data_IF_952447386108
#
_entry.id   IF_952447386108
#
_cell.length_a   1.000
_cell.length_b   1.000
_cell.length_c   1.000
_cell.angle_alpha   90.00
_cell.angle_beta   90.00
_cell.angle_gamma   90.00
#
_symmetry.space_group_name_H-M   'P 1'
#
loop_
_entity.id
_entity.type
_entity.pdbx_description
1 polymer ?
#
# COMPACT_ATOMS: atom_id res chain seq x y z
N UNK A 1 -38.72 -14.29 24.32
CA UNK A 1 -38.49 -13.68 23.26
C UNK A 1 -37.32 -12.39 23.28
N UNK A 2 -36.95 -12.86 24.44
CA UNK A 2 -36.03 -11.51 25.12
C UNK A 2 -34.23 -11.74 24.91
N UNK A 3 -34.11 -12.90 24.95
CA UNK A 3 -32.58 -12.85 24.82
C UNK A 3 -31.57 -12.76 23.56
N UNK A 4 -32.28 -12.98 22.48
CA UNK A 4 -31.96 -12.39 21.02
C UNK A 4 -31.64 -11.22 20.97
N UNK A 5 -32.47 -10.38 21.27
CA UNK A 5 -32.61 -8.71 20.37
C UNK A 5 -31.51 -8.17 21.74
N UNK A 6 -30.36 -8.64 23.09
CA UNK A 6 -29.41 -7.98 23.58
C UNK A 6 -27.91 -8.31 23.09
N UNK A 7 -28.09 -9.75 22.41
CA UNK A 7 -26.54 -9.90 21.38
C UNK A 7 -26.31 -8.89 20.37
N UNK A 8 -27.29 -8.15 19.75
CA UNK A 8 -27.62 -7.44 18.33
C UNK A 8 -27.27 -5.85 19.14
N UNK A 9 -27.26 -5.69 20.48
CA UNK A 9 -27.03 -4.03 20.35
C UNK A 9 -25.72 -3.92 20.10
N UNK A 10 -25.25 -2.77 20.02
CA UNK A 10 -23.79 -2.40 19.31
C UNK A 10 -23.26 -1.95 21.00
N UNK A 11 -22.78 -2.72 21.92
CA UNK A 11 -21.97 -2.38 22.71
C UNK A 11 -20.98 -1.61 22.29
N UNK A 12 -20.29 -0.55 22.86
CA UNK A 12 -19.29 -0.22 21.85
C UNK A 12 -18.23 -0.74 21.96
N UNK A 13 -17.34 -1.45 20.69
CA UNK A 13 -16.72 -2.69 20.95
C UNK A 13 -15.53 -1.40 20.75
N UNK A 14 -14.93 -1.41 21.71
CA UNK A 14 -13.48 -1.01 22.08
C UNK A 14 -12.37 -1.39 21.43
N UNK A 15 -12.61 -2.28 20.09
CA UNK A 15 -11.92 -3.08 19.26
C UNK A 15 -11.27 -2.00 18.07
N UNK A 16 -11.68 -0.70 17.93
CA UNK A 16 -11.34 0.05 16.68
C UNK A 16 -10.36 1.40 17.00
N UNK A 17 -9.07 0.90 17.31
CA UNK A 17 -8.00 2.19 18.24
C UNK A 17 -8.25 3.25 17.46
N UNK A 18 -9.22 4.22 17.93
CA UNK A 18 -9.57 5.62 17.58
C UNK A 18 -8.08 6.34 18.04
N UNK A 19 -7.25 6.09 16.65
CA UNK A 19 -6.32 6.99 16.71
C UNK A 19 -6.50 8.76 16.60
N UNK A 20 -7.25 9.20 17.17
CA UNK A 20 -6.98 10.12 16.93
C UNK A 20 -5.49 11.74 17.31
N UNK A 21 -4.73 10.39 17.83
CA UNK A 21 -3.73 10.92 18.40
C UNK A 21 -2.59 10.99 17.29
N UNK A 22 -1.12 11.43 17.82
CA UNK A 22 -0.02 11.87 16.33
C UNK A 22 0.74 9.90 16.05
N UNK A 23 0.73 9.21 17.18
CA UNK A 23 0.98 7.85 17.39
C UNK A 23 0.54 7.34 16.18
N UNK A 24 -0.53 7.04 16.12
CA UNK A 24 -1.01 6.17 14.79
C UNK A 24 -0.34 6.66 13.58
N UNK A 25 -0.43 8.08 13.20
CA UNK A 25 0.10 8.71 11.97
C UNK A 25 1.47 7.84 11.64
N UNK A 26 2.51 8.21 12.94
CA UNK A 26 3.73 7.91 13.23
C UNK A 26 4.18 6.63 13.05
N UNK A 27 3.59 5.95 13.03
CA UNK A 27 3.56 4.36 13.37
C UNK A 27 3.13 3.58 11.88
N UNK A 28 2.04 4.28 11.28
CA UNK A 28 1.26 4.58 9.86
C UNK A 28 2.72 4.61 8.89
N UNK A 29 3.25 6.26 8.88
CA UNK A 29 4.49 6.42 8.10
C UNK A 29 5.62 5.47 8.66
N UNK A 30 6.32 5.16 9.40
CA UNK A 30 7.23 4.46 9.75
C UNK A 30 7.12 2.83 9.15
N UNK A 31 5.67 2.28 8.93
CA UNK A 31 5.23 1.14 8.24
C UNK A 31 5.50 1.52 6.76
N UNK A 32 5.36 2.56 6.20
CA UNK A 32 5.37 2.59 4.99
C UNK A 32 7.05 2.79 4.70
N UNK A 33 8.28 3.19 5.90
CA UNK A 33 9.65 3.38 5.64
C UNK A 33 10.07 1.82 5.68
N UNK A 34 9.69 1.24 6.23
CA UNK A 34 10.29 0.12 6.54
C UNK A 34 9.98 -0.91 5.49
N UNK A 35 8.53 -0.79 4.99
CA UNK A 35 8.00 -1.34 3.93
C UNK A 35 8.55 -1.00 2.30
N UNK A 36 8.97 0.15 2.31
CA UNK A 36 9.69 0.75 1.43
C UNK A 36 11.17 -0.05 1.89
N UNK A 37 11.78 0.26 2.20
CA UNK A 37 13.65 -0.60 2.90
C UNK A 37 13.46 -2.18 2.16
N UNK A 38 12.28 -2.26 2.30
CA UNK A 38 12.21 -4.44 2.61
C UNK A 38 12.03 -4.14 0.95
N UNK A 39 11.15 -3.38 0.52
CA UNK A 39 11.16 -3.98 -1.23
C UNK A 39 12.50 -3.98 -1.97
N UNK A 40 13.36 -2.73 -1.19
CA UNK A 40 14.57 -2.00 -2.01
C UNK A 40 15.40 -3.30 -1.90
N UNK A 41 15.66 -3.92 -0.31
CA UNK A 41 16.22 -5.16 -0.24
C UNK A 41 15.71 -6.31 -1.19
N UNK A 42 14.53 -6.77 -1.38
CA UNK A 42 14.22 -7.53 -1.70
C UNK A 42 14.63 -7.74 -3.46
N UNK A 43 14.48 -6.23 -4.30
CA UNK A 43 14.80 -6.37 -5.51
C UNK A 43 16.52 -6.55 -5.45
N UNK A 44 17.19 -6.01 -4.60
CA UNK A 44 18.60 -6.48 -4.08
C UNK A 44 19.13 -7.89 -4.75
N UNK A 45 18.30 -8.60 -3.52
CA UNK A 45 18.26 -10.34 -3.05
C UNK A 45 18.12 -10.86 -4.40
N UNK A 46 17.25 -10.17 -5.51
CA UNK A 46 15.94 -10.85 -6.38
C UNK A 46 17.49 -11.03 -7.54
N UNK A 47 18.04 -9.57 -7.66
CA UNK A 47 18.98 -9.38 -9.02
C UNK A 47 20.85 -10.09 -8.36
N UNK A 48 20.66 -10.03 -7.18
CA UNK A 48 22.22 -10.32 -6.82
C UNK A 48 22.74 -12.12 -6.61
N UNK A 49 21.23 -12.81 -6.08
CA UNK A 49 21.06 -14.20 -6.66
C UNK A 49 20.79 -14.36 -8.24
N UNK A 50 20.40 -13.68 -9.19
CA UNK A 50 20.20 -14.00 -10.48
C UNK A 50 18.75 -14.66 -10.70
N UNK A 51 18.24 -14.30 -9.81
CA UNK A 51 16.47 -14.86 -9.78
C UNK A 51 15.49 -14.25 -10.72
N UNK A 52 15.80 -12.94 -11.03
CA UNK A 52 15.27 -12.57 -12.16
C UNK A 52 15.15 -13.35 -13.43
N UNK A 53 16.25 -14.31 -13.78
CA UNK A 53 15.90 -15.43 -14.68
C UNK A 53 14.65 -16.36 -15.04
N UNK A 54 13.92 -16.53 -13.74
CA UNK A 54 12.98 -17.40 -13.51
C UNK A 54 11.71 -16.10 -13.30
N UNK A 55 10.88 -16.24 -14.46
CA UNK A 55 9.60 -15.75 -14.69
C UNK A 55 9.06 -14.93 -13.80
N UNK A 56 8.46 -15.74 -12.61
CA UNK A 56 7.85 -15.81 -11.23
C UNK A 56 8.64 -14.25 -10.56
N UNK A 57 9.92 -14.44 -10.12
CA UNK A 57 10.80 -14.01 -9.78
C UNK A 57 11.27 -12.24 -10.03
N UNK A 58 10.96 -12.61 -11.02
CA UNK A 58 10.82 -10.92 -12.43
C UNK A 58 9.22 -10.34 -12.24
N UNK A 59 8.53 -10.87 -11.87
CA UNK A 59 7.24 -10.59 -11.89
C UNK A 59 7.20 -9.65 -10.30
N UNK A 60 7.55 -10.57 -9.34
CA UNK A 60 8.11 -10.10 -7.93
C UNK A 60 8.73 -8.71 -7.46
N UNK A 61 9.74 -8.89 -8.60
CA UNK A 61 11.09 -7.43 -8.86
C UNK A 61 10.10 -6.41 -9.18
N UNK A 62 9.29 -6.52 -10.21
CA UNK A 62 8.50 -5.48 -10.57
C UNK A 62 7.52 -4.99 -9.72
N UNK A 63 7.08 -6.09 -9.08
CA UNK A 63 5.76 -5.95 -7.77
C UNK A 63 6.19 -5.05 -6.57
N UNK A 64 7.82 -4.85 -6.69
CA UNK A 64 8.40 -4.08 -5.54
C UNK A 64 8.89 -3.37 -5.86
N UNK A 65 9.35 -2.76 -7.32
CA UNK A 65 9.26 -1.54 -7.38
C UNK A 65 8.17 -0.68 -7.68
N UNK A 66 6.98 -1.07 -8.01
CA UNK A 66 5.78 -0.64 -8.34
C UNK A 66 5.42 0.07 -6.48
N UNK A 67 5.56 -0.91 -5.69
CA UNK A 67 4.96 -0.73 -3.93
C UNK A 67 6.31 0.14 -3.33
N UNK A 68 7.77 0.26 -4.25
CA UNK A 68 8.61 1.37 -3.98
C UNK A 68 7.63 3.00 -4.22
N UNK A 69 7.34 2.99 -5.52
CA UNK A 69 6.90 3.71 -5.89
C UNK A 69 5.50 4.49 -4.67
N UNK A 70 4.40 3.66 -5.04
CA UNK A 70 3.56 3.52 -4.09
C UNK A 70 4.22 4.18 -2.29
N UNK A 71 4.89 4.15 -2.02
CA UNK A 71 5.25 4.39 -0.51
C UNK A 71 5.91 5.58 -0.87
N UNK A 72 6.91 5.68 -1.88
CA UNK A 72 7.28 7.27 -1.56
C UNK A 72 6.07 8.30 -1.58
N UNK A 73 5.20 8.12 -2.55
CA UNK A 73 3.86 8.22 -3.15
C UNK A 73 3.04 8.87 -2.43
N UNK A 74 2.61 7.87 -0.90
CA UNK A 74 2.06 8.32 0.20
C UNK A 74 2.75 8.48 1.17
N UNK A 75 4.51 8.42 1.47
CA UNK A 75 4.98 9.66 2.36
C UNK A 75 4.95 10.87 1.75
N UNK A 76 5.07 11.18 0.38
CA UNK A 76 5.19 12.65 0.04
C UNK A 76 3.76 13.24 0.19
N UNK A 77 2.60 12.43 -0.36
CA UNK A 77 1.02 12.76 0.50
C UNK A 77 1.07 13.36 2.11
N UNK A 78 1.26 12.34 3.00
CA UNK A 78 1.63 12.64 4.20
C UNK A 78 2.67 13.42 4.59
N UNK A 79 4.08 14.13 3.88
CA UNK A 79 4.49 14.93 4.07
C UNK A 79 4.11 16.34 3.63
N UNK A 80 3.06 17.04 2.99
CA UNK A 80 2.21 17.20 2.78
C UNK A 80 1.22 18.00 3.71
N UNK A 81 0.31 17.12 3.61
CA UNK A 81 -0.97 17.15 4.59
C UNK A 81 -0.20 17.13 5.95
N UNK A 82 0.36 16.51 6.66
CA UNK A 82 0.52 16.49 8.43
C UNK A 82 1.60 16.83 8.67
N UNK A 83 2.45 17.42 7.89
CA UNK A 83 4.25 17.96 8.42
C UNK A 83 4.01 19.32 7.96
N UNK A 84 4.04 19.65 7.18
CA UNK A 84 4.44 20.98 6.84
C UNK A 84 2.84 21.98 6.44
N UNK A 85 2.20 21.07 6.50
CA UNK A 85 0.63 21.74 6.18
C UNK A 85 0.28 22.72 4.82
N UNK A 86 1.09 22.27 4.10
CA UNK A 86 1.21 23.15 2.49
C UNK A 86 -0.19 23.19 2.05
N UNK A 87 -0.87 21.86 2.22
CA UNK A 87 -2.15 21.24 1.67
C UNK A 87 -3.29 21.07 2.73
N UNK A 88 -4.12 21.68 2.34
CA UNK A 88 -5.74 21.16 3.52
C UNK A 88 -6.71 21.02 2.56
N UNK A 89 -7.30 19.40 3.37
CA UNK A 89 -8.33 18.83 2.37
C UNK A 89 -9.72 19.52 3.81
N UNK A 90 -10.94 20.06 2.76
CA UNK A 90 -11.89 20.70 3.61
C UNK A 90 -13.43 20.09 2.74
N UNK A 91 -13.32 19.04 3.69
CA UNK A 91 -14.79 18.57 3.36
C UNK A 91 -16.57 19.83 2.97
N UNK A 92 -16.49 19.95 1.89
CA UNK A 92 -17.70 20.94 1.64
C UNK A 92 -18.67 19.86 1.80
N UNK A 93 -18.76 18.30 1.45
CA UNK A 93 -20.39 17.46 1.54
C UNK A 93 -19.42 16.27 1.42
N UNK A 94 -20.74 15.13 1.69
CA UNK A 94 -20.51 13.71 1.60
C UNK A 94 -19.31 13.24 0.28
N UNK A 95 -19.72 13.51 -0.74
CA UNK A 95 -19.39 13.76 -2.03
C UNK A 95 -18.55 14.45 -2.21
N UNK A 96 -18.27 15.47 -1.96
CA UNK A 96 -17.46 16.51 -2.24
C UNK A 96 -16.26 17.21 -1.03
N UNK A 97 -15.28 16.83 -2.09
CA UNK A 97 -13.88 17.19 -1.19
C UNK A 97 -12.99 18.80 -1.49
N UNK A 98 -12.46 19.57 -0.81
CA UNK A 98 -12.02 20.38 -1.83
C UNK A 98 -10.15 20.75 -1.35
N UNK A 99 -9.33 20.65 -2.32
CA UNK A 99 -7.98 20.63 -1.74
C UNK A 99 -7.40 22.41 -1.69
N UNK A 100 -7.42 22.57 -0.50
CA UNK A 100 -6.77 24.33 -0.40
C UNK A 100 -5.37 24.25 -0.48
N UNK A 101 -4.87 24.96 -1.31
CA UNK A 101 -3.49 25.38 -0.74
C UNK A 101 -2.61 26.31 -0.22
N UNK A 102 -2.05 26.41 0.48
CA UNK A 102 -1.40 27.46 1.21
C UNK A 102 -0.92 29.05 1.34
N UNK A 103 -0.65 28.81 -0.73
CA UNK A 103 0.07 29.48 -1.32
C UNK A 103 -1.05 29.96 -2.63
N UNK A 104 -2.54 29.26 -2.32
CA UNK A 104 -3.47 29.05 -3.99
C UNK A 104 -2.49 28.47 -5.18
N UNK A 105 -1.42 27.76 -5.03
CA UNK A 105 -0.89 27.32 -6.24
C UNK A 105 -2.05 26.32 -6.66
N UNK A 106 -2.16 26.28 -7.65
CA UNK A 106 -3.07 25.55 -9.10
C UNK A 106 -2.01 23.89 -9.33
N UNK A 107 -0.68 24.09 -9.19
CA UNK A 107 0.30 23.38 -9.37
C UNK A 107 0.68 22.17 -8.34
N UNK A 108 0.75 22.44 -7.18
CA UNK A 108 0.41 21.73 -5.60
C UNK A 108 -0.47 21.09 -5.98
N UNK A 109 -1.59 21.74 -6.05
CA UNK A 109 -3.36 20.92 -6.14
C UNK A 109 -2.92 20.04 -6.86
N UNK A 110 -3.02 20.32 -8.23
CA UNK A 110 -2.83 19.31 -9.29
C UNK A 110 -2.06 17.67 -8.95
N UNK A 111 -0.44 18.66 -8.18
CA UNK A 111 0.34 17.38 -7.70
C UNK A 111 0.07 16.25 -6.44
N UNK A 112 -0.92 17.31 -5.28
CA UNK A 112 -1.01 16.64 -4.05
C UNK A 112 -2.38 16.08 -5.03
N UNK A 113 -3.36 15.94 -5.89
CA UNK A 113 -4.38 15.57 -6.34
C UNK A 113 -3.84 13.54 -6.97
N UNK A 114 -2.91 13.85 -7.98
CA UNK A 114 -2.49 12.78 -8.18
C UNK A 114 -1.56 11.97 -7.46
N UNK A 115 -0.79 12.29 -5.46
CA UNK A 115 -0.51 11.82 -4.79
C UNK A 115 -1.63 10.79 -3.85
N UNK A 116 -2.83 11.90 -4.22
CA UNK A 116 -4.02 10.83 -3.69
C UNK A 116 -4.90 9.90 -4.41
N UNK A 117 -4.32 9.49 -5.45
CA UNK A 117 -4.23 8.26 -6.61
C UNK A 117 -3.73 7.08 -6.44
N UNK A 118 -4.01 6.51 -4.97
CA UNK A 118 -3.12 5.86 -4.26
C UNK A 118 -3.03 4.44 -5.20
N UNK A 119 -3.91 4.13 -5.91
CA UNK A 119 -4.52 3.05 -6.68
C UNK A 119 -3.91 3.02 -7.84
N UNK A 120 -3.36 3.51 -8.81
CA UNK A 120 -2.52 4.10 -9.70
C UNK A 120 -1.20 3.00 -9.87
N UNK A 121 -0.66 2.98 -8.48
CA UNK A 121 0.85 2.44 -8.25
C UNK A 121 0.40 0.62 -7.78
N UNK A 122 -0.29 0.86 -6.38
CA UNK A 122 -0.66 -0.12 -5.54
C UNK A 122 -1.68 -1.44 -6.47
N UNK A 123 -2.65 -1.25 -7.34
CA UNK A 123 -3.10 -2.11 -8.08
C UNK A 123 -2.33 -2.74 -8.93
N UNK A 124 -1.45 -2.21 -9.98
CA UNK A 124 -0.18 -2.37 -10.39
C UNK A 124 0.79 -3.82 -9.94
N UNK A 125 1.03 -3.24 -8.40
CA UNK A 125 1.85 -4.19 -7.29
C UNK A 125 1.42 -4.92 -7.62
N UNK A 126 0.23 -5.10 -6.73
CA UNK A 126 -0.45 -6.21 -6.43
C UNK A 126 -0.85 -7.41 -7.58
N UNK A 127 -1.17 -6.88 -8.99
CA UNK A 127 -1.36 -7.99 -9.51
C UNK A 127 0.30 -8.19 -9.84
N UNK A 128 1.11 -7.94 -10.09
CA UNK A 128 2.62 -8.28 -10.84
C UNK A 128 2.92 -9.22 -9.26
N UNK A 129 2.61 -9.37 -8.33
CA UNK A 129 2.89 -10.04 -7.09
C UNK A 129 2.37 -10.97 -7.47
N UNK A 130 0.93 -11.27 -7.15
CA UNK A 130 0.17 -12.31 -7.25
C UNK A 130 0.22 -13.13 -9.03
N UNK A 131 0.40 -12.45 -9.90
CA UNK A 131 1.17 -13.41 -10.96
C UNK A 131 2.15 -14.09 -10.45
N UNK A 132 3.31 -13.36 -9.95
CA UNK A 132 4.80 -13.61 -9.66
C UNK A 132 4.47 -14.92 -8.67
N UNK A 133 3.78 -14.85 -7.91
CA UNK A 133 3.84 -15.97 -6.60
C UNK A 133 3.00 -17.39 -7.27
N UNK A 134 2.18 -16.86 -8.01
CA UNK A 134 1.48 -18.16 -8.91
C UNK A 134 2.39 -18.71 -9.90
N UNK A 135 2.95 -18.19 -10.20
CA UNK A 135 4.33 -18.67 -11.44
C UNK A 135 5.09 -19.55 -10.47
N UNK A 136 5.88 -19.29 -9.48
CA UNK A 136 6.54 -19.84 -8.55
C UNK A 136 5.80 -21.34 -8.49
N UNK A 137 5.05 -20.74 -7.73
CA UNK A 137 4.14 -22.02 -7.35
C UNK A 137 3.84 -23.32 -8.72
N UNK A 138 3.51 -22.71 -9.71
CA UNK A 138 3.23 -23.38 -11.08
C UNK A 138 4.40 -24.37 -11.17
N UNK A 139 5.78 -23.31 -10.84
CA UNK A 139 6.75 -24.22 -11.43
C UNK A 139 7.31 -25.37 -10.53
N UNK A 140 6.96 -24.76 -8.83
CA UNK A 140 7.32 -25.81 -8.28
C UNK A 140 5.87 -27.38 -8.13
N UNK A 141 5.13 -26.99 -8.85
CA UNK A 141 4.66 -28.19 -8.79
C UNK A 141 4.21 -29.12 -10.15
N UNK A 142 5.27 -28.65 -11.01
CA UNK A 142 5.29 -29.10 -12.34
C UNK A 142 7.53 -29.80 -11.74
N UNK A 143 8.13 -29.90 -11.33
CA UNK A 143 9.08 -29.98 -10.77
C UNK A 143 8.46 -31.08 -9.50
N UNK A 144 7.97 -31.04 -8.77
CA UNK A 144 7.17 -32.37 -7.91
C UNK A 144 6.51 -33.44 -8.80
N UNK A 145 5.78 -33.13 -9.95
CA UNK A 145 4.82 -34.14 -10.39
C UNK A 145 5.44 -34.78 -11.31
N UNK A 146 6.91 -33.99 -11.45
CA UNK A 146 7.89 -34.88 -12.73
C UNK A 146 8.80 -35.96 -11.90
N UNK A 147 8.96 -35.43 -10.56
CA UNK A 147 9.83 -36.61 -9.69
C UNK A 147 9.32 -37.87 -9.09
N UNK A 148 7.82 -37.56 -9.28
CA UNK A 148 7.16 -38.89 -8.62
C UNK A 148 6.81 -39.60 -10.07
N UNK A 149 7.72 -39.33 -11.28
CA UNK A 149 7.29 -40.37 -12.45
C UNK A 149 8.54 -40.75 -12.96
N UNK A 150 9.86 -40.44 -12.37
CA UNK A 150 11.13 -40.56 -12.38
C UNK A 150 11.27 -42.46 -11.42
#
# INVERSE_FOLDING_TARGET
MTIAGLILLPINGYATQLHASSEGIITHQVGHLFFLFSMVTLIFTITGKGLDQQKGWRLIQYSAFFFILWNLDTITAHFFDNQILAVKIENISILKMKIVTNNNSSLLAWFYYLLKLDHLLCVPAMLFFYKGLSSLVNDQRQMMGKKDIQ
#
